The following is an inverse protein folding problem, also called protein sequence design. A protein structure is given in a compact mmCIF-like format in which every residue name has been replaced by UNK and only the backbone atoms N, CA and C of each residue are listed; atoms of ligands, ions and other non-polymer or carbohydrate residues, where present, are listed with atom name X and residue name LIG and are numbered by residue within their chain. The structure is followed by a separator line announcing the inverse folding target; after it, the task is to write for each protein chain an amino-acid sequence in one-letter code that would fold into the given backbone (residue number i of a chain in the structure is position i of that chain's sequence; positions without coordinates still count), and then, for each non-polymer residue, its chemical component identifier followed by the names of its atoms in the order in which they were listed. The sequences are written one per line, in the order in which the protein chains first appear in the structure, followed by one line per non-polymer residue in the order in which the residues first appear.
data_IF_310039165177
#
_entry.id   IF_310039165177
#
_cell.length_a   1.000
_cell.length_b   1.000
_cell.length_c   1.000
_cell.angle_alpha   90.00
_cell.angle_beta   90.00
_cell.angle_gamma   90.00
#
_symmetry.space_group_name_H-M   'P 1'
#
loop_
_entity.id
_entity.type
_entity.pdbx_description
1 polymer ?
#
# COMPACT_ATOMS: atom_id res chain seq x y z
N UNK A 1 -6.26 -26.64 14.56
CA UNK A 1 -4.93 -26.86 13.61
C UNK A 1 -3.88 -28.03 14.15
N UNK A 2 -3.24 -28.87 12.82
CA UNK A 2 -2.34 -29.67 13.44
C UNK A 2 -0.76 -29.38 12.44
N UNK A 3 0.11 -29.57 13.01
CA UNK A 3 1.02 -29.50 12.24
C UNK A 3 1.65 -30.37 11.10
N UNK A 4 2.28 -30.16 10.15
CA UNK A 4 2.57 -30.93 9.34
C UNK A 4 4.08 -32.31 9.54
N UNK A 5 4.58 -31.10 10.34
CA UNK A 5 6.16 -32.31 11.14
C UNK A 5 5.87 -33.18 12.59
N UNK A 6 6.27 -33.92 12.51
CA UNK A 6 5.89 -35.05 13.61
C UNK A 6 6.08 -33.96 14.90
N UNK A 7 7.19 -33.17 14.73
CA UNK A 7 7.97 -32.07 16.05
C UNK A 7 7.94 -30.82 15.87
N UNK A 8 6.92 -30.32 15.18
CA UNK A 8 6.70 -28.83 15.12
C UNK A 8 5.70 -28.23 16.20
N UNK A 9 6.40 -26.81 16.18
CA UNK A 9 5.33 -25.94 16.91
C UNK A 9 4.12 -26.18 16.65
N UNK A 10 2.87 -26.20 17.49
CA UNK A 10 1.44 -26.50 17.09
C UNK A 10 0.79 -24.99 16.41
N UNK A 11 0.39 -24.70 15.61
CA UNK A 11 -0.09 -23.73 15.07
C UNK A 11 -1.36 -23.40 16.22
N UNK A 12 -1.31 -22.02 16.47
CA UNK A 12 -2.74 -21.48 17.19
C UNK A 12 -3.38 -20.54 16.75
N UNK A 13 -4.78 -20.10 16.96
CA UNK A 13 -5.18 -19.19 16.89
C UNK A 13 -5.71 -18.32 18.18
N UNK A 14 -5.20 -16.98 17.92
CA UNK A 14 -5.73 -16.39 19.36
C UNK A 14 -6.97 -15.27 18.53
N UNK A 15 -8.13 -15.11 19.69
CA UNK A 15 -8.60 -13.74 19.69
C UNK A 15 -8.29 -12.82 20.39
N UNK A 16 -8.06 -11.48 19.27
CA UNK A 16 -8.41 -10.28 19.73
C UNK A 16 -9.40 -9.20 20.06
N UNK A 17 -9.47 -8.43 20.86
CA UNK A 17 -10.51 -7.21 21.14
C UNK A 17 -10.47 -6.20 19.88
N UNK A 18 -9.14 -5.50 19.34
CA UNK A 18 -9.27 -4.54 18.26
C UNK A 18 -8.05 -4.79 17.72
N UNK A 19 -7.69 -4.47 16.68
CA UNK A 19 -6.44 -4.14 15.65
C UNK A 19 -5.41 -3.92 16.14
N UNK A 20 -5.34 -2.77 17.21
CA UNK A 20 -4.03 -2.08 18.49
C UNK A 20 -3.36 -3.56 18.95
N UNK A 21 -4.66 -4.35 19.46
CA UNK A 21 -4.14 -5.50 20.40
C UNK A 21 -3.60 -6.52 19.52
N UNK A 22 -4.11 -6.73 18.16
CA UNK A 22 -3.61 -7.70 17.64
C UNK A 22 -2.35 -7.11 17.05
N UNK A 23 -1.95 -5.63 16.75
CA UNK A 23 -0.44 -5.31 16.53
C UNK A 23 0.56 -5.51 17.60
N UNK A 24 -0.24 -4.95 18.77
CA UNK A 24 0.39 -5.55 20.06
C UNK A 24 0.80 -6.80 20.13
N UNK A 25 -0.23 -7.63 19.99
CA UNK A 25 0.25 -9.11 20.35
C UNK A 25 1.58 -9.77 19.07
N UNK A 26 1.22 -9.71 17.65
CA UNK A 26 2.20 -9.92 16.65
C UNK A 26 3.50 -9.30 17.09
N UNK A 27 3.83 -7.65 17.24
CA UNK A 27 4.88 -7.46 18.18
C UNK A 27 5.90 -7.99 19.22
N UNK A 28 4.69 -8.09 20.18
CA UNK A 28 5.00 -9.16 21.46
C UNK A 28 5.31 -10.75 21.37
N UNK A 29 4.77 -11.19 20.21
CA UNK A 29 4.90 -12.61 20.03
C UNK A 29 6.26 -12.45 18.81
N UNK A 30 6.71 -11.49 18.07
CA UNK A 30 7.84 -11.44 17.20
C UNK A 30 9.15 -11.33 18.54
N UNK A 31 9.06 -10.40 19.23
CA UNK A 31 9.92 -9.90 20.41
C UNK A 31 10.36 -11.51 20.97
N UNK A 32 9.57 -12.06 21.42
CA UNK A 32 9.29 -13.75 21.87
C UNK A 32 10.05 -14.58 21.13
N UNK A 33 9.53 -14.59 20.30
CA UNK A 33 10.58 -15.39 19.04
C UNK A 33 12.23 -14.81 18.91
N UNK A 34 12.19 -13.81 18.95
CA UNK A 34 13.80 -13.15 18.88
C UNK A 34 14.22 -13.36 20.27
N UNK A 35 14.11 -13.95 21.16
CA UNK A 35 14.27 -14.25 22.45
C UNK A 35 14.58 -15.88 22.86
N UNK A 36 13.46 -16.15 21.89
CA UNK A 36 14.19 -17.71 21.40
C UNK A 36 15.16 -17.91 20.30
N UNK A 37 15.82 -17.01 20.35
CA UNK A 37 17.22 -16.59 18.99
C UNK A 37 16.56 -17.18 17.11
N UNK A 38 15.48 -16.99 17.62
CA UNK A 38 14.96 -16.98 16.05
C UNK A 38 15.48 -15.58 15.18
N UNK A 39 16.33 -15.35 13.72
CA UNK A 39 16.20 -14.03 13.28
C UNK A 39 15.17 -13.80 12.86
N UNK A 40 15.23 -12.33 12.41
CA UNK A 40 13.84 -11.57 12.08
C UNK A 40 13.65 -11.95 10.87
N UNK A 41 14.17 -12.53 9.75
CA UNK A 41 14.24 -12.56 8.52
C UNK A 41 13.95 -13.79 8.43
N UNK A 42 13.76 -14.69 9.74
CA UNK A 42 12.82 -15.77 9.32
C UNK A 42 11.44 -15.40 9.89
N UNK A 43 11.11 -14.63 10.37
CA UNK A 43 9.45 -14.24 10.87
C UNK A 43 8.93 -13.29 9.75
N UNK A 44 7.57 -13.66 9.12
CA UNK A 44 7.03 -13.12 8.29
C UNK A 44 5.28 -12.84 8.88
N UNK A 45 5.01 -11.45 8.19
CA UNK A 45 3.63 -11.60 9.01
C UNK A 45 2.69 -11.14 7.83
N UNK A 46 1.67 -12.39 7.64
CA UNK A 46 0.81 -12.20 6.11
C UNK A 46 -0.21 -11.62 6.46
N UNK A 47 -0.63 -10.61 5.85
CA UNK A 47 -2.18 -9.96 5.92
C UNK A 47 -2.99 -10.26 4.37
N UNK A 48 -4.06 -10.20 4.55
CA UNK A 48 -5.16 -10.27 3.71
C UNK A 48 -5.28 -8.90 2.78
N UNK A 49 -5.26 -7.40 3.53
CA UNK A 49 -5.68 -6.12 2.81
C UNK A 49 -4.10 -5.29 3.35
N UNK A 50 -3.90 -4.80 2.39
CA UNK A 50 -2.68 -3.38 3.17
C UNK A 50 -3.36 -2.14 4.64
N UNK A 51 -4.48 -2.43 3.96
CA UNK A 51 -4.67 -1.39 5.52
C UNK A 51 -4.37 -1.98 6.97
N UNK A 52 -4.61 -3.63 6.85
CA UNK A 52 -4.18 -3.81 8.25
C UNK A 52 -2.79 -3.73 8.77
N UNK A 53 -1.99 -3.51 7.35
CA UNK A 53 -0.35 -3.24 8.02
C UNK A 53 -0.22 -2.01 8.77
N UNK A 54 -0.68 -1.06 8.71
CA UNK A 54 -0.66 0.33 8.98
C UNK A 54 -0.17 0.20 10.58
N UNK A 55 -1.44 -0.59 10.78
CA UNK A 55 -1.23 -0.38 12.47
C UNK A 55 -0.03 -1.43 13.28
N UNK A 56 0.38 -2.53 12.39
CA UNK A 56 1.72 -3.32 12.72
C UNK A 56 2.82 -2.47 12.31
N UNK A 57 2.68 -2.08 11.46
CA UNK A 57 3.97 -1.20 11.14
C UNK A 57 3.96 -0.09 12.38
N UNK A 58 3.36 1.07 12.68
CA UNK A 58 3.56 1.83 14.06
C UNK A 58 3.73 1.25 15.04
N UNK A 59 2.68 -0.01 15.45
CA UNK A 59 3.87 -0.69 16.58
C UNK A 59 4.68 -1.28 16.84
N UNK A 60 5.42 -1.89 15.15
CA UNK A 60 6.76 -2.42 15.31
C UNK A 60 7.79 -1.59 15.48
N UNK A 61 7.39 0.14 14.52
CA UNK A 61 8.23 1.12 14.99
C UNK A 61 8.66 1.51 16.36
N UNK A 62 7.26 1.87 16.97
CA UNK A 62 7.22 2.12 18.40
C UNK A 62 8.32 1.26 19.26
N UNK A 63 8.04 -0.13 19.01
CA UNK A 63 9.19 -0.92 19.65
C UNK A 63 10.57 -1.13 19.00
N UNK A 64 11.32 -0.45 17.97
CA UNK A 64 12.18 -0.08 17.59
C UNK A 64 12.34 -1.46 17.03
N UNK A 65 11.66 -2.44 16.34
CA UNK A 65 11.55 -3.55 15.51
C UNK A 65 12.16 -3.13 13.92
N UNK A 66 13.04 -3.74 13.20
CA UNK A 66 13.23 -3.67 12.15
C UNK A 66 12.14 -4.86 11.21
N UNK A 67 11.93 -4.22 10.15
CA UNK A 67 11.12 -4.96 9.35
C UNK A 67 11.08 -4.23 7.87
N UNK A 68 10.63 -5.07 7.04
CA UNK A 68 10.72 -4.61 5.37
C UNK A 68 9.07 -5.12 5.17
N UNK A 69 8.46 -4.17 4.23
CA UNK A 69 6.91 -4.26 3.58
C UNK A 69 7.45 -4.73 1.93
N UNK A 70 6.95 -5.67 2.15
CA UNK A 70 6.92 -6.76 0.75
C UNK A 70 5.64 -6.47 0.32
N UNK A 71 4.83 -5.68 0.62
CA UNK A 71 3.58 -5.47 -0.34
C UNK A 71 3.87 -5.15 -1.95
N UNK A 72 3.55 -6.33 -2.73
CA UNK A 72 3.18 -5.89 -4.43
C UNK A 72 2.18 -4.93 -4.81
N UNK A 73 2.79 -3.79 -5.18
CA UNK A 73 1.98 -3.00 -5.83
C UNK A 73 0.77 -2.15 -5.68
N UNK A 74 0.18 -2.13 -4.13
CA UNK A 74 -0.70 -1.87 -3.76
C UNK A 74 -0.90 -0.33 -3.42
N UNK A 75 0.18 0.77 -3.46
CA UNK A 75 0.27 1.92 -2.82
C UNK A 75 0.27 3.00 -3.95
N UNK A 76 0.99 2.62 -5.24
CA UNK A 76 0.20 3.61 -5.93
C UNK A 76 -0.50 2.78 -6.83
N UNK A 77 -1.38 2.23 -6.94
CA UNK A 77 -2.40 1.45 -7.61
C UNK A 77 -3.72 2.33 -6.90
N UNK A 78 -3.73 2.47 -5.39
CA UNK A 78 -4.88 3.48 -4.93
C UNK A 78 -5.20 4.55 -6.11
N UNK A 79 -6.58 4.83 -6.05
CA UNK A 79 -7.18 5.78 -7.02
C UNK A 79 -6.95 7.26 -6.61
N UNK A 80 -6.62 7.61 -5.15
CA UNK A 80 -6.04 8.73 -5.02
C UNK A 80 -4.56 8.66 -5.48
N UNK A 81 -3.72 8.12 -5.32
CA UNK A 81 -2.47 8.37 -5.62
C UNK A 81 -2.42 8.20 -6.94
N UNK A 82 -2.98 7.32 -7.86
CA UNK A 82 -3.21 7.77 -9.11
C UNK A 82 -3.50 9.36 -9.73
N UNK A 83 -4.21 9.61 -8.90
CA UNK A 83 -4.96 10.79 -9.21
C UNK A 83 -4.04 11.88 -8.93
N UNK A 84 -3.67 11.78 -7.85
CA UNK A 84 -2.50 12.79 -7.01
C UNK A 84 -1.09 12.83 -8.45
N UNK A 85 -0.78 11.59 -8.70
CA UNK A 85 0.16 11.10 -9.64
C UNK A 85 0.00 11.80 -11.41
N UNK A 86 -1.34 11.63 -11.56
CA UNK A 86 -1.77 12.63 -12.69
C UNK A 86 -1.79 13.79 -13.08
N UNK A 87 -2.03 14.64 -12.16
CA UNK A 87 -1.98 16.01 -12.33
C UNK A 87 -0.57 16.50 -11.43
N UNK A 88 0.73 15.42 -11.23
CA UNK A 88 2.08 15.97 -11.20
C UNK A 88 2.68 15.51 -12.63
N UNK A 89 2.17 14.48 -13.06
CA UNK A 89 2.45 14.24 -14.59
C UNK A 89 2.17 15.25 -15.92
N UNK A 90 1.37 15.93 -15.51
CA UNK A 90 0.41 17.04 -16.48
C UNK A 90 1.29 18.09 -16.53
N UNK A 91 1.72 18.32 -15.36
CA UNK A 91 2.41 19.59 -15.12
C UNK A 91 4.23 19.36 -15.50
N UNK A 92 4.89 18.30 -15.51
CA UNK A 92 5.89 18.05 -15.80
C UNK A 92 5.97 17.79 -17.79
N UNK A 93 4.91 16.66 -18.11
CA UNK A 93 4.65 16.85 -19.33
C UNK A 93 3.71 16.62 -19.77
N UNK A 94 3.02 17.96 -19.98
CA UNK A 94 1.59 18.30 -20.96
C UNK A 94 1.11 17.46 -21.65
N UNK A 95 2.05 16.70 -22.58
CA UNK A 95 1.69 15.67 -23.43
C UNK A 95 1.29 14.16 -23.47
N UNK A 96 1.18 14.39 -21.87
CA UNK A 96 0.79 12.82 -21.10
C UNK A 96 -0.88 12.74 -21.33
N UNK A 97 -1.04 12.15 -22.34
CA UNK A 97 -2.57 11.96 -22.91
C UNK A 97 -3.26 11.09 -21.65
N UNK A 98 -2.86 10.11 -21.36
CA UNK A 98 -3.15 9.33 -19.99
C UNK A 98 -3.09 10.06 -18.32
N UNK A 99 -2.33 10.68 -18.20
CA UNK A 99 -2.51 11.50 -17.00
C UNK A 99 -3.89 12.71 -17.46
N UNK A 100 -3.87 13.40 -18.78
CA UNK A 100 -4.79 13.96 -18.65
C UNK A 100 -6.61 13.14 -18.67
N UNK A 101 -6.32 12.52 -19.75
CA UNK A 101 -7.65 11.74 -19.08
C UNK A 101 -8.16 11.13 -17.84
N UNK A 102 -7.42 10.75 -17.04
CA UNK A 102 -7.95 10.82 -15.76
C UNK A 102 -7.94 11.94 -14.75
N UNK A 103 -7.08 13.43 -15.05
CA UNK A 103 -7.14 14.92 -14.59
C UNK A 103 -8.96 15.11 -14.98
N UNK A 104 -9.53 14.93 -16.47
CA UNK A 104 -10.72 14.94 -16.75
C UNK A 104 -11.68 14.29 -16.30
N UNK A 105 -11.57 13.48 -15.86
CA UNK A 105 -12.77 12.63 -14.96
C UNK A 105 -12.87 12.68 -13.86
N UNK A 106 -11.95 13.59 -13.26
CA UNK A 106 -12.09 13.93 -11.82
C UNK A 106 -12.72 15.19 -11.72
N UNK A 107 -12.91 16.58 -12.32
CA UNK A 107 -13.35 17.39 -13.37
C UNK A 107 -15.18 17.32 -13.42
N UNK A 108 -15.92 17.83 -12.37
CA UNK A 108 -17.28 17.13 -12.22
C UNK A 108 -17.99 18.08 -13.62
N UNK A 109 -18.55 17.77 -14.63
CA UNK A 109 -18.98 17.96 -16.13
C UNK A 109 -18.59 17.66 -17.27
N UNK A 110 -17.29 17.58 -17.40
CA UNK A 110 -16.32 17.05 -18.19
C UNK A 110 -16.23 15.43 -18.66
N UNK A 111 -16.96 15.16 -19.73
CA UNK A 111 -17.09 13.59 -20.15
C UNK A 111 -15.97 13.28 -21.17
N UNK A 112 -15.74 12.16 -21.27
CA UNK A 112 -14.76 11.75 -22.32
C UNK A 112 -14.46 12.15 -23.49
N UNK A 113 -15.26 12.86 -24.45
CA UNK A 113 -15.69 13.42 -25.51
C UNK A 113 -14.76 15.56 -24.94
N UNK A 114 -15.63 15.45 -24.13
CA UNK A 114 -14.90 17.09 -24.04
C UNK A 114 -13.22 17.04 -23.68
N UNK A 115 -12.46 16.10 -22.85
CA UNK A 115 -11.61 15.84 -22.61
C UNK A 115 -10.72 15.42 -23.92
N UNK A 116 -11.07 14.85 -24.56
CA UNK A 116 -10.33 14.21 -25.85
C UNK A 116 -10.19 16.06 -26.55
N UNK A 117 -11.25 16.63 -26.80
CA UNK A 117 -11.11 17.78 -27.48
C UNK A 117 -9.73 18.87 -26.87
N UNK A 118 -9.76 19.04 -25.40
CA UNK A 118 -9.04 19.39 -24.80
C UNK A 118 -7.61 19.51 -24.93
N UNK A 119 -7.52 17.88 -24.74
CA UNK A 119 -6.12 16.93 -25.22
C UNK A 119 -5.52 17.40 -26.31
N UNK A 120 -6.35 17.41 -27.39
CA UNK A 120 -5.68 17.46 -29.02
C UNK A 120 -5.68 19.31 -29.52
N UNK A 121 -6.00 20.22 -28.30
CA UNK A 121 -5.80 21.42 -28.52
C UNK A 121 -4.42 21.57 -27.56
N UNK A 122 -3.83 21.39 -26.44
CA UNK A 122 -3.37 21.15 -25.50
C UNK A 122 -1.67 20.51 -26.41
N UNK A 123 -2.00 19.40 -27.44
CA UNK A 123 -0.99 18.82 -27.74
C UNK A 123 -0.24 19.29 -29.06
N UNK A 124 -1.41 20.23 -29.48
CA UNK A 124 -0.81 21.02 -31.10
C UNK A 124 -0.51 21.99 -30.44
N UNK A 125 -0.23 22.54 -29.41
CA UNK A 125 0.25 24.00 -28.70
C UNK A 125 1.86 23.96 -29.12
N UNK A 126 2.63 24.72 -29.30
CA UNK A 126 4.08 24.78 -29.23
C UNK A 126 4.30 25.42 -27.62
N UNK A 127 3.77 25.32 -26.92
CA UNK A 127 4.10 25.95 -25.26
C UNK A 127 2.78 25.75 -24.64
N UNK A 128 2.23 24.76 -24.01
CA UNK A 128 1.18 24.43 -23.20
C UNK A 128 1.42 24.49 -21.82
N UNK A 129 2.67 25.26 -21.74
CA UNK A 129 2.59 25.48 -20.02
C UNK A 129 2.21 27.06 -19.56
#
# INVERSE_FOLDING_TARGET
MKPTRKNGILPFQVNVGDEREQARFISNQILNLRSEEYELNEIAVLYRAGHHSLKIEMELQSKNIPYEVRAGVAFFEKAHIKDLLSHLRVIENPYDEISWTRVFQIVPGLGKASGSKIFNLISTSDSPT
#
